data_IF_905408119339
#
_entry.id   IF_905408119339
#
_cell.length_a   1.000
_cell.length_b   1.000
_cell.length_c   1.000
_cell.angle_alpha   90.00
_cell.angle_beta   90.00
_cell.angle_gamma   90.00
#
_symmetry.space_group_name_H-M   'P 1'
#
loop_
_entity.id
_entity.type
_entity.pdbx_description
1 polymer ?
#
# COMPACT_ATOMS: atom_id res chain seq x y z
N UNK A 1 28.07 -0.26 -15.82
CA UNK A 1 27.63 0.25 -14.19
C UNK A 1 26.26 -0.80 -14.47
N UNK A 2 26.23 -1.55 -13.60
CA UNK A 2 24.49 -2.10 -13.24
C UNK A 2 24.62 -1.64 -11.36
N UNK A 3 23.43 -0.58 -11.73
CA UNK A 3 23.26 -0.56 -10.49
C UNK A 3 22.43 -1.53 -9.63
N UNK A 4 22.82 -2.17 -8.68
CA UNK A 4 22.32 -3.04 -8.00
C UNK A 4 21.68 -2.67 -7.06
N UNK A 5 20.49 -2.05 -7.31
CA UNK A 5 18.77 -1.48 -6.60
C UNK A 5 18.70 -2.43 -5.40
N UNK A 6 19.31 -2.19 -4.20
CA UNK A 6 18.84 -3.46 -3.09
C UNK A 6 17.46 -3.29 -2.81
N UNK A 7 17.59 -5.06 -3.38
CA UNK A 7 15.79 -5.22 -3.01
C UNK A 7 15.77 -5.19 -1.43
N UNK A 8 15.22 -3.91 -1.18
CA UNK A 8 14.57 -4.05 0.06
C UNK A 8 13.25 -5.16 0.62
N UNK A 9 13.87 -6.05 1.26
CA UNK A 9 13.21 -7.55 2.09
C UNK A 9 12.25 -6.21 2.57
N UNK A 10 11.08 -6.23 2.12
CA UNK A 10 9.96 -5.36 2.55
C UNK A 10 9.00 -6.60 3.29
N UNK A 11 9.26 -7.06 4.44
CA UNK A 11 8.20 -8.12 5.11
C UNK A 11 6.58 -7.86 4.48
N UNK A 12 6.15 -9.04 4.89
CA UNK A 12 4.71 -9.45 4.19
C UNK A 12 3.96 -8.55 4.98
N UNK A 13 4.27 -8.06 6.59
CA UNK A 13 3.88 -7.35 6.88
C UNK A 13 3.68 -5.59 6.32
N UNK A 14 4.38 -5.33 5.47
CA UNK A 14 4.39 -4.01 4.76
C UNK A 14 3.52 -4.06 3.90
N UNK A 15 3.40 -5.53 3.31
CA UNK A 15 2.52 -5.64 1.83
C UNK A 15 0.78 -5.80 2.07
N UNK A 16 0.42 -6.45 3.41
CA UNK A 16 -0.87 -6.43 4.15
C UNK A 16 -1.09 -5.34 4.38
N UNK A 17 -0.07 -3.85 5.11
CA UNK A 17 -0.69 -2.97 5.56
C UNK A 17 -0.83 -2.26 4.49
N UNK A 18 -0.05 -2.35 3.41
CA UNK A 18 -0.30 -1.34 2.13
C UNK A 18 -1.57 -1.88 1.47
N UNK A 19 -2.04 -2.97 1.23
CA UNK A 19 -3.05 -3.81 0.99
C UNK A 19 -4.43 -3.47 1.72
N UNK A 20 -4.60 -3.20 3.18
CA UNK A 20 -5.55 -2.61 4.14
C UNK A 20 -5.52 -1.08 3.85
N UNK A 21 -4.87 0.00 3.55
CA UNK A 21 -4.48 0.73 2.98
C UNK A 21 -5.27 1.69 1.84
N UNK A 22 -4.98 0.28 0.89
CA UNK A 22 -5.34 0.60 -0.10
C UNK A 22 -6.91 0.03 -0.55
N UNK A 23 -7.59 -0.75 0.42
CA UNK A 23 -8.56 -1.41 0.35
C UNK A 23 -10.11 0.04 1.17
N UNK A 24 -9.14 0.46 2.24
CA UNK A 24 -9.65 1.07 2.35
C UNK A 24 -9.85 2.42 1.82
N UNK A 25 -9.17 2.78 1.22
CA UNK A 25 -8.84 4.10 0.07
C UNK A 25 -9.82 3.65 -1.27
N UNK A 26 -9.71 2.48 -2.02
CA UNK A 26 -10.94 2.27 -2.92
C UNK A 26 -12.38 2.64 -2.18
N UNK A 27 -12.48 1.54 -1.51
CA UNK A 27 -13.99 1.58 -1.00
C UNK A 27 -14.28 3.53 -0.29
N UNK A 28 -13.92 4.45 0.48
CA UNK A 28 -14.18 5.37 0.22
C UNK A 28 -14.10 6.44 -1.13
N UNK A 29 -13.13 6.23 -1.44
CA UNK A 29 -12.83 7.05 -3.22
C UNK A 29 -14.37 6.87 -3.75
N UNK A 30 -14.56 5.75 -3.90
CA UNK A 30 -16.44 5.51 -4.65
C UNK A 30 -16.98 6.07 -3.77
N UNK A 31 -16.96 6.93 -2.74
CA UNK A 31 -17.87 7.64 -1.45
C UNK A 31 -17.83 8.73 -2.42
N UNK A 32 -16.96 9.36 -2.84
CA UNK A 32 -16.83 10.44 -3.08
C UNK A 32 -16.06 11.55 -2.35
N UNK A 33 -15.36 11.20 -1.23
CA UNK A 33 -15.03 11.85 -0.14
C UNK A 33 -12.95 11.97 -0.77
N UNK A 34 -12.79 13.68 -0.32
CA UNK A 34 -11.58 13.85 -0.50
C UNK A 34 -10.50 13.23 -0.14
N UNK A 35 -9.32 12.82 -0.42
CA UNK A 35 -8.31 12.15 -0.10
C UNK A 35 -8.05 12.26 1.62
N UNK A 36 -8.27 13.50 1.44
CA UNK A 36 -7.79 14.02 2.96
C UNK A 36 -8.48 14.38 4.02
N UNK A 37 -9.58 13.88 3.63
CA UNK A 37 -10.58 13.53 4.65
C UNK A 37 -10.60 12.02 4.57
N UNK A 38 -10.44 11.08 3.36
CA UNK A 38 -10.28 9.58 3.91
C UNK A 38 -9.00 9.40 4.73
N UNK A 39 -8.17 10.10 4.58
CA UNK A 39 -7.16 9.57 5.11
C UNK A 39 -7.56 10.42 7.27
N UNK A 40 -7.74 11.80 6.86
CA UNK A 40 -7.77 12.02 8.32
C UNK A 40 -9.23 11.00 9.04
N UNK A 41 -9.85 10.57 8.23
CA UNK A 41 -11.50 9.85 9.30
C UNK A 41 -10.72 8.22 9.48
N UNK A 42 -10.26 8.09 8.24
CA UNK A 42 -10.35 6.04 8.15
C UNK A 42 -8.77 5.78 8.63
N UNK A 43 -7.36 6.88 8.14
CA UNK A 43 -6.02 5.77 7.79
C UNK A 43 -5.40 6.32 9.76
N UNK A 44 -5.76 7.81 9.68
CA UNK A 44 -5.33 8.45 10.75
C UNK A 44 -5.46 7.55 11.95
N UNK A 45 -6.35 7.22 12.58
CA UNK A 45 -6.34 6.84 13.87
C UNK A 45 -5.86 5.52 13.81
N UNK A 46 -5.71 4.34 12.52
CA UNK A 46 -5.17 3.76 13.00
C UNK A 46 -3.82 3.18 12.32
N UNK A 47 -3.69 4.26 11.71
CA UNK A 47 -2.20 4.03 11.26
C UNK A 47 -0.86 5.40 11.64
N UNK A 48 -1.41 6.20 12.16
CA UNK A 48 -0.76 7.71 11.93
C UNK A 48 0.12 7.80 11.72
N UNK A 49 -0.12 7.94 10.18
CA UNK A 49 0.92 8.40 9.20
C UNK A 49 0.49 9.50 8.43
N UNK A 50 1.88 10.32 7.81
CA UNK A 50 1.71 11.74 7.27
C UNK A 50 1.23 11.22 5.65
N UNK A 51 0.40 12.63 5.31
CA UNK A 51 -0.35 12.58 3.97
C UNK A 51 0.86 12.65 2.51
N UNK A 52 2.47 12.36 3.23
CA UNK A 52 3.04 12.03 2.18
C UNK A 52 3.69 10.61 2.14
N UNK A 53 3.30 9.90 3.26
CA UNK A 53 3.52 8.63 3.18
C UNK A 53 2.12 7.86 2.69
N UNK A 54 1.07 8.38 3.09
CA UNK A 54 -0.25 8.24 2.09
C UNK A 54 0.04 8.33 0.59
N UNK A 55 0.77 9.15 -0.13
CA UNK A 55 0.12 9.79 -1.19
C UNK A 55 1.70 8.39 -1.61
N UNK A 56 2.67 8.20 -0.86
CA UNK A 56 4.08 7.59 -0.99
C UNK A 56 3.36 6.29 -1.40
N UNK A 57 2.56 5.62 -0.68
CA UNK A 57 1.85 4.36 -0.60
C UNK A 57 0.77 3.88 -1.35
N UNK A 58 0.27 5.33 -1.95
CA UNK A 58 -0.83 4.66 -2.95
C UNK A 58 -0.13 4.89 -4.37
N UNK A 59 0.87 5.43 -4.50
CA UNK A 59 1.81 5.31 -5.65
C UNK A 59 2.44 4.17 -5.77
N UNK A 60 3.48 3.84 -4.63
CA UNK A 60 3.86 2.21 -4.51
C UNK A 60 2.62 1.34 -4.95
N UNK A 61 1.13 1.02 -4.66
CA UNK A 61 0.20 0.27 -4.72
C UNK A 61 -0.11 0.55 -6.46
N UNK A 62 0.21 1.61 -7.32
CA UNK A 62 -0.22 1.51 -8.93
C UNK A 62 1.51 1.43 -9.19
N UNK A 63 2.14 1.44 -8.72
CA UNK A 63 3.59 0.69 -9.45
C UNK A 63 3.84 -0.62 -10.02
N UNK A 64 3.56 -1.34 -10.94
CA UNK A 64 3.87 -2.49 -11.60
C UNK A 64 4.45 -3.27 -10.44
N UNK A 65 5.66 -3.08 -10.07
CA UNK A 65 6.61 -3.95 -9.65
C UNK A 65 6.32 -4.02 -8.34
N UNK A 66 5.53 -3.63 -7.40
CA UNK A 66 4.82 -3.79 -6.22
C UNK A 66 3.58 -4.37 -6.39
N UNK A 67 3.08 -4.15 -7.61
CA UNK A 67 1.87 -5.48 -7.73
C UNK A 67 2.24 -6.72 -7.80
N UNK A 68 3.34 -7.05 -9.02
CA UNK A 68 3.66 -7.89 -9.10
C UNK A 68 4.24 -8.65 -7.73
N UNK A 69 5.10 -8.33 -6.33
CA UNK A 69 5.68 -8.49 -5.03
C UNK A 69 4.20 -8.72 -4.68
N UNK A 70 3.42 -7.88 -4.59
CA UNK A 70 1.76 -8.72 -3.98
C UNK A 70 0.97 -9.56 -3.92
N UNK A 71 1.34 -10.12 -5.57
CA UNK A 71 0.66 -10.92 -6.29
C UNK A 71 1.62 -12.16 -6.11
N UNK A 72 3.21 -12.13 -5.74
CA UNK A 72 4.10 -13.20 -5.28
C UNK A 72 3.48 -13.48 -3.88
N UNK A 73 3.76 -12.43 -3.00
CA UNK A 73 3.09 -12.85 -1.63
C UNK A 73 2.16 -13.76 -1.49
N UNK A 74 0.74 -13.11 -1.96
CA UNK A 74 -0.24 -13.79 -2.06
C UNK A 74 -0.13 -15.48 -2.84
N UNK A 75 0.43 -15.33 -3.87
CA UNK A 75 0.83 -16.78 -3.97
C UNK A 75 1.62 -17.71 -3.27
N UNK A 76 2.52 -17.06 -2.35
CA UNK A 76 3.24 -18.21 -1.14
C UNK A 76 2.24 -18.14 -0.50
N UNK A 77 1.19 -17.54 0.22
CA UNK A 77 0.33 -17.90 1.08
C UNK A 77 -1.03 -18.63 0.68
N UNK A 78 -1.18 -18.81 -0.68
CA UNK A 78 -1.81 -20.28 -0.72
C UNK A 78 -1.30 -21.36 -0.95
N UNK A 79 0.15 -21.47 -1.42
CA UNK A 79 0.67 -22.86 -1.53
C UNK A 79 0.69 -23.64 0.11
N UNK A 80 0.11 -22.70 1.15
CA UNK A 80 0.38 -23.68 2.38
C UNK A 80 -1.00 -23.54 3.31
#
# INVERSE_FOLDING_TARGET
>A
MAKHGKQKIVGLSYVSRVEDIVRIYDEHARSGLSNREILRRYIWPKYRICEKTFYNIINASADPRVIRRISDANRQLELF
#
